data_IF_512419071807
#
_entry.id   IF_512419071807
#
_cell.length_a   1.000
_cell.length_b   1.000
_cell.length_c   1.000
_cell.angle_alpha   90.00
_cell.angle_beta   90.00
_cell.angle_gamma   90.00
#
_symmetry.space_group_name_H-M   'P 1'
#
loop_
_entity.id
_entity.type
_entity.pdbx_description
1 polymer ?
#
# COMPACT_ATOMS: atom_id res chain seq x y z
N UNK A 1 1.11 8.71 10.77
CA UNK A 1 0.61 7.49 10.30
C UNK A 1 -0.59 6.93 10.83
N UNK A 2 -0.82 6.83 12.21
CA UNK A 2 -1.73 6.39 12.72
C UNK A 2 -3.13 7.01 12.90
N UNK A 3 -2.97 8.10 12.51
CA UNK A 3 -4.51 9.08 12.49
C UNK A 3 -5.16 8.77 11.14
N UNK A 4 -4.66 8.40 10.34
CA UNK A 4 -5.53 8.08 8.81
C UNK A 4 -5.51 6.50 8.55
N UNK A 5 -6.70 6.30 8.05
CA UNK A 5 -7.04 4.77 7.59
C UNK A 5 -8.01 4.77 6.31
N UNK A 6 -7.69 3.49 6.00
CA UNK A 6 -8.30 3.46 5.08
C UNK A 6 -9.85 2.38 5.01
N UNK A 7 -10.60 2.31 4.96
CA UNK A 7 -12.06 1.88 4.67
C UNK A 7 -12.11 0.68 4.05
N UNK A 8 -12.93 -0.45 4.11
CA UNK A 8 -12.39 -1.76 3.41
C UNK A 8 -12.66 -1.49 1.86
N UNK A 9 -13.95 -0.26 1.13
CA UNK A 9 -13.59 0.23 0.00
C UNK A 9 -12.73 0.87 -0.78
N UNK A 10 -11.78 1.77 0.19
CA UNK A 10 -11.06 2.28 -0.33
C UNK A 10 -9.67 1.49 -0.22
N UNK A 11 -9.60 0.32 0.68
CA UNK A 11 -8.48 -0.97 0.81
C UNK A 11 -9.05 -1.92 -0.88
N UNK A 12 -10.22 -1.85 -0.66
CA UNK A 12 -10.24 -2.51 -2.34
C UNK A 12 -9.79 -1.69 -3.23
N UNK A 13 -10.42 -0.40 -3.30
CA UNK A 13 -10.16 0.39 -4.87
C UNK A 13 -8.45 0.73 -4.91
N UNK A 14 -7.75 0.92 -3.93
CA UNK A 14 -6.56 0.93 -3.38
C UNK A 14 -5.52 -0.08 -4.61
N UNK A 15 -5.94 -1.62 -3.85
CA UNK A 15 -5.30 -2.75 -4.67
C UNK A 15 -5.98 -2.70 -6.27
N UNK A 16 -7.13 -2.47 -6.53
CA UNK A 16 -7.07 -2.31 -7.52
C UNK A 16 -6.22 -1.79 -8.73
N UNK A 17 -6.44 -0.40 -7.68
CA UNK A 17 -5.29 0.86 -8.37
C UNK A 17 -4.05 -0.13 -8.53
N UNK A 18 -3.14 -0.51 -8.07
CA UNK A 18 -1.83 -1.11 -7.55
C UNK A 18 -1.55 -2.06 -8.81
N UNK A 19 -2.76 -2.80 -8.79
CA UNK A 19 -2.96 -3.89 -10.45
C UNK A 19 -2.81 -3.36 -11.30
N UNK A 20 -3.68 -2.70 -11.89
CA UNK A 20 -3.36 -1.13 -13.09
C UNK A 20 -2.01 -0.92 -13.01
N UNK A 21 -1.59 -0.03 -12.08
CA UNK A 21 -0.43 0.27 -11.93
C UNK A 21 0.32 -0.31 -12.87
N UNK A 22 1.02 -1.91 -12.29
CA UNK A 22 2.20 -2.29 -12.88
C UNK A 22 1.83 -2.75 -14.80
N UNK A 23 0.21 -2.24 -15.05
CA UNK A 23 0.73 -2.37 -16.59
C UNK A 23 0.32 -1.23 -17.35
N UNK A 24 0.83 -0.30 -16.37
CA UNK A 24 0.82 1.26 -17.16
C UNK A 24 2.17 1.34 -17.84
N UNK A 25 1.95 2.36 -18.69
CA UNK A 25 3.52 2.74 -19.52
C UNK A 25 4.63 3.78 -18.39
N UNK A 26 5.28 3.32 -18.70
CA UNK A 26 6.48 3.80 -17.91
C UNK A 26 6.77 5.42 -17.05
N UNK A 27 6.23 6.05 -18.13
CA UNK A 27 5.76 7.32 -18.00
C UNK A 27 4.60 7.69 -17.38
N UNK A 28 3.86 7.08 -17.47
CA UNK A 28 2.51 6.70 -16.92
C UNK A 28 2.64 6.72 -15.29
N UNK A 29 3.61 5.98 -14.89
CA UNK A 29 4.11 4.94 -13.46
C UNK A 29 4.70 6.20 -12.73
N UNK A 30 5.62 7.12 -13.71
CA UNK A 30 6.51 8.13 -12.85
C UNK A 30 5.42 9.32 -12.48
N UNK A 31 4.49 9.45 -12.83
CA UNK A 31 3.89 10.89 -12.49
C UNK A 31 3.21 10.45 -11.60
N UNK A 32 2.12 8.95 -11.33
CA UNK A 32 1.86 8.85 -10.53
C UNK A 32 2.46 8.27 -8.88
N UNK A 33 3.43 8.34 -8.92
CA UNK A 33 4.53 7.74 -7.44
C UNK A 33 4.44 5.93 -8.27
N UNK A 34 5.98 6.05 -7.25
CA UNK A 34 6.45 4.60 -7.28
C UNK A 34 6.50 3.44 -6.62
N UNK A 35 5.74 2.40 -7.00
CA UNK A 35 5.15 1.03 -6.72
C UNK A 35 6.11 0.21 -6.85
N UNK A 36 6.88 -0.54 -5.87
CA UNK A 36 7.83 -1.91 -6.12
C UNK A 36 7.66 -2.89 -5.80
N UNK A 37 5.75 -3.49 -5.06
CA UNK A 37 5.53 -4.87 -4.84
C UNK A 37 4.81 -5.13 -5.77
N UNK A 38 5.55 -6.43 -5.93
CA UNK A 38 5.02 -7.39 -7.31
C UNK A 38 4.04 -8.20 -6.61
N UNK A 39 3.09 -8.63 -7.64
CA UNK A 39 1.76 -9.46 -7.33
C UNK A 39 1.70 -11.07 -6.68
N UNK A 40 2.94 -11.36 -6.27
CA UNK A 40 3.00 -12.21 -5.04
C UNK A 40 2.65 -11.71 -4.01
N UNK A 41 3.62 -10.33 -3.96
CA UNK A 41 3.74 -9.77 -2.75
C UNK A 41 2.46 -8.68 -2.23
N UNK A 42 1.71 -8.68 -3.36
CA UNK A 42 0.45 -7.82 -2.90
C UNK A 42 -0.88 -8.88 -2.49
N UNK A 43 -0.83 -10.55 -3.17
CA UNK A 43 -1.53 -11.21 -2.81
C UNK A 43 -1.12 -11.31 -1.30
N UNK A 44 -0.06 -11.51 -0.52
CA UNK A 44 -0.01 -11.64 0.88
C UNK A 44 -0.31 -10.41 1.43
N UNK A 45 0.01 -9.22 1.35
CA UNK A 45 -0.70 -8.02 1.34
C UNK A 45 -2.39 -7.95 1.69
N UNK A 46 -3.04 -8.52 0.77
CA UNK A 46 -4.59 -9.03 1.02
C UNK A 46 -5.03 -9.44 1.79
N UNK A 47 -3.79 -10.96 1.73
CA UNK A 47 -4.18 -11.96 3.00
C UNK A 47 -3.95 -11.09 3.89
N UNK A 48 -2.82 -10.34 4.95
CA UNK A 48 -2.61 -10.35 5.99
C UNK A 48 -3.76 -9.08 6.66
N UNK A 49 -4.12 -8.03 5.39
CA UNK A 49 -5.32 -7.17 6.02
C UNK A 49 -6.32 -8.41 6.38
N UNK A 50 -6.79 -9.65 6.34
CA UNK A 50 -7.40 -10.33 6.84
C UNK A 50 -7.13 -11.05 7.67
N UNK A 51 -5.79 -11.44 8.02
CA UNK A 51 -5.73 -12.35 9.06
C UNK A 51 -4.62 -11.82 10.03
N UNK A 52 -3.51 -10.96 9.54
CA UNK A 52 -2.17 -10.59 10.41
C UNK A 52 -2.49 -10.52 11.52
N UNK A 53 -2.20 -11.36 12.69
CA UNK A 53 -2.21 -11.19 14.17
C UNK A 53 -1.96 -9.14 14.89
N UNK A 54 -1.26 -8.89 14.05
CA UNK A 54 -0.73 -7.51 14.83
C UNK A 54 -1.20 -6.39 13.87
N UNK A 55 -1.62 -6.36 12.81
CA UNK A 55 -1.77 -5.35 11.72
C UNK A 55 -2.32 -5.61 10.82
N UNK A 56 -3.53 -6.90 10.35
CA UNK A 56 -4.66 -6.34 9.79
C UNK A 56 -5.82 -5.34 10.22
N UNK A 57 -6.66 -5.59 9.58
CA UNK A 57 -8.08 -4.70 9.82
C UNK A 57 -8.76 -4.95 10.88
N UNK A 58 -9.38 -3.79 11.45
CA UNK A 58 -10.16 -3.34 12.50
C UNK A 58 -11.92 -4.15 12.46
N UNK A 59 -12.50 -4.21 13.67
CA UNK A 59 -13.44 -4.99 13.33
C UNK A 59 -14.47 -3.89 12.38
N UNK A 60 -14.54 -2.39 12.39
CA UNK A 60 -14.75 -1.82 11.19
C UNK A 60 -14.40 -1.96 9.96
N UNK A 61 -13.34 -3.16 9.57
CA UNK A 61 -13.15 -3.08 8.73
C UNK A 61 -11.86 -2.23 7.90
N UNK A 62 -11.19 -1.53 8.81
CA UNK A 62 -10.88 -0.23 8.55
C UNK A 62 -8.93 -0.68 8.88
N UNK A 63 -8.43 -0.61 7.76
CA UNK A 63 -6.43 -0.61 8.26
C UNK A 63 -5.97 0.63 8.30
N UNK A 64 -5.65 0.71 9.51
CA UNK A 64 -4.17 2.65 9.47
C UNK A 64 -3.27 2.17 8.49
N UNK A 65 -2.95 3.17 8.23
CA UNK A 65 -2.03 3.37 7.79
C UNK A 65 -0.66 3.13 7.69
N UNK A 66 -0.62 3.07 9.49
CA UNK A 66 0.64 2.28 9.88
C UNK A 66 0.59 0.76 10.19
N UNK A 67 -0.79 -0.13 10.02
CA UNK A 67 -0.63 -1.30 10.11
C UNK A 67 -0.58 -1.70 8.46
N UNK A 68 -1.32 -1.01 7.53
CA UNK A 68 -0.71 -1.17 6.10
C UNK A 68 0.96 -1.38 5.29
N UNK A 69 1.46 -0.13 6.07
CA UNK A 69 2.98 -0.24 5.70
C UNK A 69 3.24 -1.30 6.68
N UNK A 70 3.09 -2.17 7.73
CA UNK A 70 3.62 -3.21 8.32
C UNK A 70 3.08 -4.50 7.45
N UNK A 71 1.98 -4.69 6.74
CA UNK A 71 1.72 -5.65 6.18
C UNK A 71 2.56 -5.44 4.80
N UNK A 72 3.14 -4.40 4.24
CA UNK A 72 3.84 -3.94 3.35
C UNK A 72 5.17 -4.62 3.57
N UNK A 73 5.80 -4.38 4.36
CA UNK A 73 7.40 -4.85 5.15
C UNK A 73 7.24 -6.15 4.97
N UNK A 74 6.00 -6.61 5.82
CA UNK A 74 5.60 -8.48 6.14
C UNK A 74 5.59 -9.08 4.99
N UNK A 75 5.14 -8.73 3.78
CA UNK A 75 5.23 -9.38 2.36
C UNK A 75 6.49 -9.11 1.41
N UNK A 76 7.13 -8.00 2.55
CA UNK A 76 8.70 -8.08 1.63
C UNK A 76 9.51 -9.57 2.26
N UNK A 77 9.42 -9.57 3.42
CA UNK A 77 10.71 -10.62 4.02
C UNK A 77 11.18 -11.46 3.12
N UNK A 78 10.47 -12.09 2.54
CA UNK A 78 11.24 -13.20 1.95
C UNK A 78 11.83 -13.13 0.48
N UNK A 79 12.41 -11.86 0.35
CA UNK A 79 12.56 -10.94 -0.90
C UNK A 79 14.36 -11.03 -0.97
N UNK A 80 15.42 -11.33 -1.62
CA UNK A 80 16.61 -11.19 -1.47
C UNK A 80 17.00 -9.72 -1.27
N UNK A 81 17.72 -9.55 -0.10
CA UNK A 81 18.22 -8.97 0.78
C UNK A 81 18.36 -7.78 0.06
N UNK A 82 18.79 -7.49 -1.01
CA UNK A 82 19.12 -5.69 -2.14
C UNK A 82 17.95 -5.40 -2.29
N UNK A 83 16.72 -6.14 -2.94
CA UNK A 83 15.58 -5.90 -3.24
C UNK A 83 14.49 -5.60 -1.78
N UNK A 84 15.19 -6.25 -0.90
CA UNK A 84 14.05 -6.04 0.72
C UNK A 84 13.99 -4.21 1.05
N UNK A 85 15.62 -4.04 1.35
CA UNK A 85 15.68 -3.03 1.57
C UNK A 85 15.02 -1.81 0.84
N UNK A 86 15.51 -1.49 -0.87
CA UNK A 86 14.71 -0.73 -1.67
C UNK A 86 13.02 -0.83 -1.41
N UNK A 87 12.28 -1.83 -1.37
CA UNK A 87 11.07 -2.22 -1.23
C UNK A 87 10.68 -2.04 -0.14
N UNK A 88 11.06 -1.68 1.08
CA UNK A 88 10.69 -0.89 2.14
C UNK A 88 10.86 0.43 2.06
N UNK A 89 11.89 1.10 1.92
CA UNK A 89 11.56 2.31 1.60
C UNK A 89 11.05 2.86 0.58
N UNK A 90 10.60 2.06 -0.34
CA UNK A 90 9.68 2.57 -1.18
C UNK A 90 8.00 2.23 -0.50
N UNK A 91 7.76 1.11 0.22
CA UNK A 91 6.62 1.01 0.88
C UNK A 91 6.31 2.20 1.95
N UNK A 92 7.56 3.05 2.26
CA UNK A 92 7.31 4.32 3.63
C UNK A 92 7.01 5.15 2.42
N UNK A 93 7.49 5.53 1.69
CA UNK A 93 7.17 6.63 0.70
C UNK A 93 5.81 6.95 0.14
N UNK A 94 5.42 5.37 -0.10
CA UNK A 94 4.47 5.53 -0.81
C UNK A 94 2.97 5.59 0.37
N UNK A 95 3.03 5.08 1.39
CA UNK A 95 2.95 5.32 2.69
C UNK A 95 2.07 6.77 3.23
N UNK A 96 3.69 7.37 2.93
CA UNK A 96 3.37 9.10 3.69
C UNK A 96 2.93 9.66 2.85
N UNK A 97 3.55 9.23 1.08
CA UNK A 97 2.33 10.39 0.09
C UNK A 97 0.89 9.52 0.11
N UNK A 98 0.28 8.77 0.79
CA UNK A 98 -0.98 8.33 0.59
C UNK A 98 -1.65 9.45 2.08
N UNK A 99 -0.95 9.18 2.84
CA UNK A 99 -1.03 9.97 4.88
C UNK A 99 -1.06 11.63 3.92
N UNK A 100 0.03 12.03 3.35
CA UNK A 100 -0.38 13.65 2.78
C UNK A 100 -1.40 13.62 1.93
N UNK A 101 -1.72 13.11 1.17
CA UNK A 101 -2.57 13.25 0.34
C UNK A 101 -4.10 13.41 1.06
N UNK A 102 -4.50 12.18 2.33
CA UNK A 102 -5.54 12.22 3.17
C UNK A 102 -5.46 13.50 4.21
N UNK A 103 -4.16 13.68 4.65
CA UNK A 103 -4.79 14.99 5.22
C UNK A 103 -4.98 16.37 4.74
N UNK A 104 -4.26 16.62 3.25
CA UNK A 104 -4.32 18.28 2.53
C UNK A 104 -5.52 17.94 1.64
N UNK A 105 -6.11 16.96 1.35
CA UNK A 105 -7.36 16.39 0.65
C UNK A 105 -6.26 17.13 -0.78
N UNK A 106 -5.49 16.20 -1.09
CA UNK A 106 -4.49 16.59 -2.60
C UNK A 106 -5.56 15.12 -3.13
N UNK A 107 -5.56 15.41 -4.67
CA UNK A 107 -6.04 14.28 -5.53
C UNK A 107 -4.69 12.89 -5.56
N UNK A 108 -5.06 11.97 -5.36
CA UNK A 108 -4.05 11.06 -5.18
C UNK A 108 -4.90 9.64 -6.03
N UNK A 109 -4.01 9.60 -7.76
CA UNK A 109 -4.42 8.42 -8.34
C UNK A 109 -4.80 6.95 -7.88
N UNK A 110 -4.30 6.71 -6.91
CA UNK A 110 -4.64 5.37 -5.82
C UNK A 110 -5.60 5.07 -5.06
N UNK A 111 -5.89 6.33 -4.59
CA UNK A 111 -7.44 6.63 -3.72
C UNK A 111 -8.19 7.49 -4.20
N UNK A 112 -8.03 7.59 -5.79
CA UNK A 112 -9.59 8.23 -6.54
C UNK A 112 -10.42 7.71 -7.05
N UNK A 113 -11.79 7.75 -6.28
CA UNK A 113 -12.87 6.74 -6.78
C UNK A 113 -13.52 7.58 -8.21
#
# INVERSE_FOLDING_TARGET
MNQFHLNENQFAHLIGKIRMYQHLEKDDQKSKGKFLLNDGQMNSVVKDYYTCPHFSRDDNKNISLWNLYNIFTEANKSSYIDSNLERNVNAYEFINMTANSLENNKPNWFLQL
#
